data_IF_233807962839
#
_entry.id   IF_233807962839
#
_cell.length_a   1.000
_cell.length_b   1.000
_cell.length_c   1.000
_cell.angle_alpha   90.00
_cell.angle_beta   90.00
_cell.angle_gamma   90.00
#
_symmetry.space_group_name_H-M   'P 1'
#
loop_
_entity.id
_entity.type
_entity.pdbx_description
1 polymer ?
#
# COMPACT_ATOMS: atom_id res chain seq x y z
N UNK A 1 -10.58 16.33 -16.58
CA UNK A 1 -10.07 15.91 -17.86
C UNK A 1 -11.51 15.88 -18.46
N UNK A 2 -12.43 14.83 -18.34
CA UNK A 2 -13.35 14.13 -19.02
C UNK A 2 -13.20 13.86 -20.19
N UNK A 3 -12.11 13.41 -20.95
CA UNK A 3 -12.09 12.80 -21.98
C UNK A 3 -11.25 11.49 -21.55
N UNK A 4 -10.56 10.33 -22.23
CA UNK A 4 -10.22 9.33 -22.18
C UNK A 4 -8.53 9.96 -22.43
N UNK A 5 -7.69 9.51 -21.62
CA UNK A 5 -6.67 9.89 -21.45
C UNK A 5 -5.36 8.59 -21.66
N UNK A 6 -4.06 9.09 -22.23
CA UNK A 6 -3.09 8.40 -22.62
C UNK A 6 -2.01 8.03 -21.36
N UNK A 7 -1.84 6.74 -20.56
CA UNK A 7 -0.84 6.44 -19.62
C UNK A 7 0.68 6.01 -19.93
N UNK A 8 1.71 6.59 -19.22
CA UNK A 8 3.24 5.56 -19.59
C UNK A 8 2.92 5.20 -18.18
N UNK A 9 3.53 3.62 -17.84
CA UNK A 9 4.08 2.68 -16.65
C UNK A 9 5.07 2.88 -16.75
N UNK A 10 5.90 3.22 -15.69
CA UNK A 10 7.13 3.25 -15.47
C UNK A 10 7.69 2.72 -14.79
N UNK A 11 8.74 1.63 -15.18
CA UNK A 11 9.60 0.57 -14.51
C UNK A 11 8.69 -0.43 -15.08
N UNK A 12 9.26 -1.97 -15.42
CA UNK A 12 8.55 -3.21 -15.92
C UNK A 12 8.56 -4.37 -15.44
N UNK A 13 8.68 -4.33 -13.96
CA UNK A 13 8.96 -5.02 -13.28
C UNK A 13 8.02 -6.20 -12.78
N UNK A 14 7.81 -7.15 -12.33
CA UNK A 14 7.02 -7.97 -11.66
C UNK A 14 6.13 -7.67 -11.06
N UNK A 15 6.17 -6.73 -10.47
CA UNK A 15 5.32 -6.00 -9.56
C UNK A 15 4.12 -5.35 -10.63
N UNK A 16 4.89 -4.09 -11.87
CA UNK A 16 4.21 -3.88 -12.56
C UNK A 16 3.17 -4.17 -13.51
N UNK A 17 3.41 -5.66 -13.99
CA UNK A 17 2.75 -6.63 -14.63
C UNK A 17 1.26 -7.09 -14.45
N UNK A 18 1.37 -6.81 -12.97
CA UNK A 18 -0.02 -7.21 -12.52
C UNK A 18 -1.22 -5.89 -12.74
N UNK A 19 -0.86 -4.56 -13.27
CA UNK A 19 -1.54 -3.26 -13.54
C UNK A 19 -1.74 -3.32 -15.15
N UNK A 20 -0.53 -3.43 -15.55
CA UNK A 20 -0.97 -3.12 -17.55
C UNK A 20 -2.60 -3.52 -17.95
N UNK A 21 -2.95 -4.53 -17.94
CA UNK A 21 -3.82 -5.23 -18.53
C UNK A 21 -5.36 -4.35 -17.30
N UNK A 22 -5.34 -4.14 -16.31
CA UNK A 22 -6.55 -3.33 -15.64
C UNK A 22 -6.14 -2.32 -16.18
N UNK A 23 -5.20 -1.25 -16.63
CA UNK A 23 -5.05 0.36 -16.77
C UNK A 23 -5.84 -0.04 -18.13
N UNK A 24 -4.98 -0.86 -19.64
CA UNK A 24 -5.62 -1.13 -20.73
C UNK A 24 -7.22 -1.66 -20.60
N UNK A 25 -7.73 -1.95 -20.10
CA UNK A 25 -9.01 -2.33 -19.83
C UNK A 25 -10.01 -1.33 -19.36
N UNK A 26 -9.42 -0.34 -18.75
CA UNK A 26 -10.22 0.77 -18.22
C UNK A 26 -10.78 1.76 -19.27
N UNK A 27 -11.75 1.96 -19.53
CA UNK A 27 -13.06 2.71 -20.31
C UNK A 27 -12.38 4.16 -20.45
N UNK A 28 -11.30 4.58 -19.55
CA UNK A 28 -11.06 5.86 -19.43
C UNK A 28 -9.85 6.29 -19.52
N UNK A 29 -8.87 4.91 -20.35
CA UNK A 29 -7.49 4.69 -20.43
C UNK A 29 -7.89 4.55 -21.94
N UNK A 30 -7.11 5.94 -23.21
CA UNK A 30 -7.07 5.42 -25.16
C UNK A 30 -5.82 4.37 -24.89
N UNK A 31 -4.84 4.34 -24.21
CA UNK A 31 -3.85 3.96 -24.61
C UNK A 31 -2.92 3.57 -23.57
N UNK A 32 -1.88 2.60 -23.51
CA UNK A 32 -0.64 2.16 -22.41
C UNK A 32 0.27 1.99 -23.36
N UNK A 33 1.66 3.09 -22.30
CA UNK A 33 3.29 2.89 -23.10
C UNK A 33 3.66 2.06 -21.92
N UNK A 34 4.60 2.03 -22.29
CA UNK A 34 5.85 1.27 -21.49
C UNK A 34 7.00 2.20 -21.72
N UNK A 35 7.99 2.18 -20.41
CA UNK A 35 9.47 2.83 -20.34
C UNK A 35 10.18 2.18 -19.37
N UNK A 36 11.42 1.52 -19.46
CA UNK A 36 12.10 0.56 -18.50
C UNK A 36 13.56 1.33 -18.66
N UNK A 37 14.60 1.62 -17.93
CA UNK A 37 15.90 1.50 -18.33
C UNK A 37 16.42 0.41 -19.14
N UNK A 38 15.74 -0.77 -18.80
CA UNK A 38 16.29 -2.03 -19.34
C UNK A 38 15.67 -2.23 -20.55
N UNK A 39 15.80 -1.86 -21.52
CA UNK A 39 14.92 -2.00 -23.17
C UNK A 39 14.56 -3.36 -23.57
N UNK A 40 15.45 -4.42 -22.40
CA UNK A 40 14.63 -5.68 -23.14
C UNK A 40 13.49 -5.98 -22.04
N UNK A 41 13.06 -5.22 -20.90
CA UNK A 41 11.87 -5.31 -20.36
C UNK A 41 10.63 -4.58 -21.09
N UNK A 42 11.13 -3.86 -21.58
CA UNK A 42 9.94 -2.55 -22.02
C UNK A 42 9.75 -3.72 -23.71
N UNK A 43 10.69 -4.28 -24.38
CA UNK A 43 10.06 -5.35 -25.27
C UNK A 43 9.84 -6.46 -24.89
N UNK A 44 9.72 -6.81 -23.46
CA UNK A 44 8.80 -8.00 -22.97
C UNK A 44 7.50 -8.02 -23.08
N UNK A 45 7.42 -6.89 -22.50
CA UNK A 45 5.85 -5.88 -21.73
C UNK A 45 5.18 -5.88 -23.06
N UNK A 46 5.69 -5.06 -24.23
CA UNK A 46 5.34 -5.23 -25.15
C UNK A 46 4.82 -6.25 -26.41
N UNK A 47 5.61 -6.95 -26.04
CA UNK A 47 5.27 -8.78 -26.41
C UNK A 47 3.94 -9.21 -25.98
N UNK A 48 4.42 -9.09 -24.27
CA UNK A 48 3.40 -10.20 -23.40
C UNK A 48 1.97 -9.11 -23.67
N UNK A 49 1.99 -7.82 -23.68
CA UNK A 49 0.46 -7.18 -23.06
C UNK A 49 0.20 -6.74 -24.57
N UNK A 50 0.90 -6.29 -25.45
CA UNK A 50 0.34 -5.39 -26.84
C UNK A 50 0.11 -4.41 -26.03
N UNK A 51 1.52 -3.46 -25.89
CA UNK A 51 1.25 -1.92 -25.31
C UNK A 51 2.85 -1.81 -25.96
N UNK A 52 2.65 -0.28 -26.46
CA UNK A 52 3.52 0.24 -27.10
C UNK A 52 5.11 0.84 -25.87
N UNK A 53 6.18 0.52 -26.47
CA UNK A 53 7.43 1.27 -26.27
C UNK A 53 7.58 2.76 -26.19
N UNK A 54 7.73 3.26 -25.54
CA UNK A 54 7.87 4.87 -25.41
C UNK A 54 9.81 4.75 -25.30
N UNK A 55 11.02 5.88 -25.24
CA UNK A 55 12.26 5.59 -25.52
C UNK A 55 12.54 5.89 -23.79
N UNK A 56 13.33 6.76 -23.58
CA UNK A 56 13.36 7.50 -22.14
C UNK A 56 12.62 7.93 -21.40
N UNK A 57 13.03 8.04 -20.16
CA UNK A 57 11.95 9.00 -19.12
C UNK A 57 11.80 10.27 -19.40
N UNK A 58 13.13 11.14 -20.02
CA UNK A 58 12.72 12.23 -20.27
C UNK A 58 11.93 12.32 -21.98
N UNK A 59 12.05 11.40 -22.53
CA UNK A 59 10.99 11.56 -23.40
C UNK A 59 9.63 11.39 -23.60
N UNK A 60 9.20 10.49 -22.31
CA UNK A 60 7.97 10.50 -21.63
C UNK A 60 7.71 11.54 -21.39
N UNK A 61 8.28 12.51 -20.00
CA UNK A 61 8.30 13.60 -19.70
C UNK A 61 7.93 14.20 -20.84
N UNK A 62 8.65 14.68 -22.28
CA UNK A 62 8.65 15.33 -22.98
C UNK A 62 7.25 15.41 -23.91
N UNK A 63 6.73 13.91 -24.42
CA UNK A 63 5.76 13.52 -24.94
C UNK A 63 4.40 13.92 -24.79
N UNK A 64 3.95 15.07 -25.50
CA UNK A 64 2.58 15.89 -24.99
C UNK A 64 1.31 15.17 -25.00
N UNK A 65 1.02 13.63 -25.30
CA UNK A 65 0.27 12.94 -25.50
C UNK A 65 0.17 12.10 -24.65
N UNK A 66 0.85 11.97 -23.75
CA UNK A 66 0.95 11.34 -22.71
C UNK A 66 0.47 11.74 -21.76
N UNK A 67 -0.64 11.92 -21.15
CA UNK A 67 -1.83 12.49 -19.97
C UNK A 67 -1.01 12.59 -18.61
N UNK A 68 -0.53 11.21 -18.36
CA UNK A 68 -0.28 10.74 -16.81
C UNK A 68 0.98 9.18 -16.97
N UNK A 69 1.23 9.25 -15.74
CA UNK A 69 2.31 8.26 -15.41
C UNK A 69 1.73 7.43 -14.42
N UNK A 70 2.12 5.94 -14.54
CA UNK A 70 2.36 5.08 -13.48
C UNK A 70 3.50 4.58 -12.90
N UNK A 71 4.40 4.76 -11.90
CA UNK A 71 5.39 4.55 -11.65
C UNK A 71 5.73 3.30 -10.53
N UNK A 72 6.15 2.38 -11.31
CA UNK A 72 6.48 1.01 -10.35
C UNK A 72 7.90 1.39 -10.48
N UNK A 73 8.65 2.13 -10.47
CA UNK A 73 10.52 1.82 -10.34
C UNK A 73 10.72 1.73 -9.33
N UNK A 74 12.17 1.71 -9.12
CA UNK A 74 12.75 1.32 -7.32
C UNK A 74 11.95 2.55 -6.81
N UNK A 75 11.75 1.40 -5.39
CA UNK A 75 11.59 2.93 -4.46
C UNK A 75 12.40 4.25 -4.10
N UNK A 76 13.15 4.07 -4.01
CA UNK A 76 14.39 5.23 -3.79
C UNK A 76 14.37 6.60 -4.99
N UNK A 77 14.06 6.23 -6.12
CA UNK A 77 13.50 6.75 -7.28
C UNK A 77 11.88 7.51 -7.41
N UNK A 78 11.31 7.24 -6.24
CA UNK A 78 9.95 7.56 -6.34
C UNK A 78 9.69 8.81 -6.05
N UNK A 79 10.09 9.33 -5.36
CA UNK A 79 10.38 11.02 -5.10
C UNK A 79 10.67 11.69 -6.64
N UNK A 80 11.98 11.66 -7.24
CA UNK A 80 12.03 12.26 -8.09
C UNK A 80 11.82 11.86 -9.37
N UNK A 81 11.37 10.80 -9.80
CA UNK A 81 10.69 10.91 -11.03
C UNK A 81 8.99 11.57 -10.61
N UNK A 82 8.43 11.12 -9.78
CA UNK A 82 7.06 11.51 -9.38
C UNK A 82 6.97 13.09 -9.82
N UNK A 83 7.64 14.04 -9.05
CA UNK A 83 7.93 15.54 -9.10
C UNK A 83 8.08 15.53 -10.51
N UNK A 84 9.49 14.82 -10.74
CA UNK A 84 9.89 15.40 -12.35
C UNK A 84 7.89 15.48 -13.25
N UNK A 85 7.31 14.55 -12.96
CA UNK A 85 6.36 14.12 -14.31
C UNK A 85 5.30 14.91 -13.86
N UNK A 86 5.16 15.32 -12.35
CA UNK A 86 4.29 16.72 -12.18
C UNK A 86 4.68 18.02 -12.55
N UNK A 87 5.75 18.50 -12.58
CA UNK A 87 6.07 19.77 -13.44
C UNK A 87 6.39 19.38 -14.70
N UNK A 88 6.24 18.45 -15.07
CA UNK A 88 5.94 18.34 -16.50
C UNK A 88 4.73 17.71 -17.11
N UNK A 89 3.30 18.17 -16.23
CA UNK A 89 2.29 18.58 -16.53
C UNK A 89 1.41 16.89 -16.25
N UNK A 90 1.75 15.76 -16.40
CA UNK A 90 1.69 14.61 -16.13
C UNK A 90 0.86 14.40 -14.70
N UNK A 91 -0.18 13.51 -14.50
CA UNK A 91 -1.20 12.74 -12.97
C UNK A 91 -0.37 11.70 -13.07
N UNK A 92 -0.26 11.07 -12.03
CA UNK A 92 0.94 10.36 -11.34
C UNK A 92 -0.43 9.22 -10.48
N UNK A 93 -0.09 8.03 -10.98
CA UNK A 93 0.03 6.75 -10.09
C UNK A 93 1.43 6.37 -9.64
N UNK A 94 1.76 6.28 -7.93
CA UNK A 94 2.68 5.88 -7.66
C UNK A 94 2.58 3.89 -7.14
N UNK A 95 3.40 3.41 -7.10
CA UNK A 95 3.12 2.36 -6.37
C UNK A 95 4.31 2.66 -4.96
N UNK A 96 3.57 1.65 -3.85
CA UNK A 96 4.61 2.37 -2.85
C UNK A 96 5.92 1.93 -2.58
N UNK A 97 6.57 2.82 -1.79
CA UNK A 97 5.93 3.79 -0.63
C UNK A 97 5.88 5.49 -1.39
N UNK A 98 5.46 6.18 -1.08
CA UNK A 98 5.23 7.59 -1.53
C UNK A 98 6.81 8.12 -2.08
N UNK A 99 7.84 7.89 -1.19
CA UNK A 99 9.14 8.09 -1.64
C UNK A 99 10.01 7.57 -0.21
N UNK A 100 11.21 8.00 -0.37
CA UNK A 100 12.14 6.96 0.89
C UNK A 100 12.61 7.88 1.68
N UNK A 101 12.38 9.64 1.44
CA UNK A 101 12.72 10.58 2.35
C UNK A 101 11.67 11.23 2.90
N UNK A 102 11.72 11.94 3.70
CA UNK A 102 10.69 13.24 4.47
C UNK A 102 10.80 14.85 3.34
N UNK A 103 11.85 14.43 2.56
CA UNK A 103 11.86 15.29 2.18
C UNK A 103 11.21 15.25 0.34
N UNK A 104 11.80 13.96 -0.10
CA UNK A 104 11.07 13.98 -1.16
C UNK A 104 9.53 13.98 -1.17
N UNK A 105 8.95 13.66 0.04
CA UNK A 105 7.33 12.96 0.44
C UNK A 105 6.85 14.71 0.40
N UNK A 106 7.39 15.86 1.48
CA UNK A 106 7.29 16.97 1.24
C UNK A 106 7.14 17.93 -0.24
N UNK A 107 8.24 17.46 -0.84
CA UNK A 107 8.14 17.76 -2.35
C UNK A 107 6.98 17.53 -3.45
N UNK A 108 6.67 16.61 -3.26
CA UNK A 108 5.25 15.66 -3.59
C UNK A 108 4.07 16.54 -3.32
N UNK A 109 4.42 16.32 -2.15
CA UNK A 109 2.83 17.30 -1.52
C UNK A 109 2.90 18.97 -1.93
N UNK A 110 3.91 19.41 -2.10
CA UNK A 110 4.15 20.93 -2.62
C UNK A 110 3.93 20.86 -3.82
N UNK A 111 4.57 19.99 -4.89
CA UNK A 111 4.00 20.07 -5.94
C UNK A 111 2.89 19.84 -6.86
N UNK A 112 1.85 18.83 -6.05
CA UNK A 112 0.37 18.54 -6.27
C UNK A 112 -0.09 19.85 -6.34
N UNK A 113 -0.02 20.25 -5.12
CA UNK A 113 -0.45 21.66 -4.69
C UNK A 113 -0.43 22.78 -5.93
N UNK A 114 1.04 22.93 -6.02
CA UNK A 114 1.75 23.69 -7.12
C UNK A 114 0.95 23.48 -8.41
N UNK A 115 1.08 22.28 -8.96
CA UNK A 115 0.19 21.93 -9.99
C UNK A 115 -0.83 21.70 -10.29
N UNK A 116 -1.84 21.42 -9.50
CA UNK A 116 -3.69 21.14 -9.02
C UNK A 116 -3.17 19.61 -9.72
N UNK A 117 -2.74 18.86 -10.31
CA UNK A 117 -2.31 17.68 -11.00
C UNK A 117 -2.67 16.61 -9.76
N UNK A 118 -3.62 15.12 -10.47
CA UNK A 118 -4.03 13.93 -9.56
C UNK A 118 -2.64 13.26 -9.05
N UNK A 119 -1.97 13.50 -7.81
CA UNK A 119 -1.88 12.22 -7.51
C UNK A 119 -1.98 11.52 -6.51
N UNK A 120 -2.03 10.15 -6.99
CA UNK A 120 -1.98 8.69 -6.31
C UNK A 120 -1.04 7.73 -5.68
N UNK A 121 -0.68 7.27 -4.59
CA UNK A 121 -0.29 6.47 -3.74
C UNK A 121 -1.18 5.03 -4.32
N UNK A 122 -0.55 3.61 -4.94
CA UNK A 122 -1.43 2.53 -5.03
C UNK A 122 -1.39 2.13 -3.43
N UNK A 123 -1.29 2.36 -2.27
CA UNK A 123 -1.59 1.62 -1.40
C UNK A 123 -2.78 0.59 -1.24
N UNK A 124 -2.53 -0.54 -1.36
CA UNK A 124 -3.30 -1.56 -1.46
C UNK A 124 -4.28 -1.43 0.09
N UNK A 125 -3.86 -1.82 1.20
CA UNK A 125 -4.12 -2.10 2.57
C UNK A 125 -5.57 -1.59 2.91
N UNK A 126 -5.46 -0.01 1.94
CA UNK A 126 -6.69 0.80 2.20
C UNK A 126 -8.15 -0.05 1.70
N UNK A 127 -7.46 -0.88 0.79
CA UNK A 127 -8.54 -1.81 0.08
C UNK A 127 -8.49 -3.25 0.86
N UNK A 128 -7.88 -3.64 1.64
CA UNK A 128 -8.06 -5.05 2.41
C UNK A 128 -9.45 -5.11 3.43
N UNK A 129 -10.09 -6.45 3.34
CA UNK A 129 -11.24 -6.82 3.98
C UNK A 129 -11.37 -6.02 5.49
N UNK A 130 -9.93 -6.41 6.20
CA UNK A 130 -9.62 -6.26 7.72
C UNK A 130 -9.38 -4.90 7.75
N UNK A 131 -8.93 -3.90 6.55
CA UNK A 131 -8.99 -2.31 6.81
C UNK A 131 -10.50 -1.70 7.01
N UNK A 132 -11.35 -2.08 5.67
CA UNK A 132 -12.45 -2.16 5.30
C UNK A 132 -13.52 -2.36 6.13
N UNK A 133 -13.52 -3.57 6.81
CA UNK A 133 -14.15 -3.69 7.76
C UNK A 133 -14.49 -2.61 9.68
N UNK A 134 -12.58 -3.01 10.17
CA UNK A 134 -12.99 -2.17 10.82
C UNK A 134 -12.90 -0.56 10.73
N UNK A 135 -13.18 0.68 9.51
CA UNK A 135 -13.54 1.53 9.05
C UNK A 135 -15.07 1.62 9.42
N UNK A 136 -15.55 1.02 8.34
CA UNK A 136 -17.09 0.34 8.34
C UNK A 136 -17.81 0.54 9.96
N UNK A 137 -17.23 -0.12 10.61
CA UNK A 137 -17.53 -0.23 12.27
C UNK A 137 -17.11 1.04 13.00
N UNK A 138 -16.54 1.57 12.70
CA UNK A 138 -15.82 2.52 13.31
C UNK A 138 -16.61 3.99 13.35
N UNK A 139 -16.69 3.85 12.11
CA UNK A 139 -17.79 4.98 11.11
C UNK A 139 -19.09 4.75 11.54
N UNK A 140 -19.55 3.48 11.86
CA UNK A 140 -20.53 3.47 12.69
C UNK A 140 -20.99 3.77 14.09
N UNK A 141 -19.91 4.31 14.65
CA UNK A 141 -19.64 4.22 16.30
C UNK A 141 -19.60 2.93 17.21
N UNK A 142 -19.71 1.34 16.44
CA UNK A 142 -19.52 0.67 17.33
C UNK A 142 -18.37 0.24 18.02
N UNK A 143 -16.72 0.67 17.68
CA UNK A 143 -15.94 0.80 18.41
C UNK A 143 -16.34 1.90 19.75
N UNK A 144 -16.97 2.57 19.54
CA UNK A 144 -16.65 3.79 20.37
C UNK A 144 -15.59 4.79 19.90
N UNK A 145 -14.67 5.28 21.36
CA UNK A 145 -13.75 5.96 21.18
C UNK A 145 -12.51 4.80 20.63
N UNK A 146 -11.72 5.49 19.68
CA UNK A 146 -10.43 4.27 19.44
C UNK A 146 -9.39 4.35 20.38
N UNK A 147 -8.91 3.48 21.39
CA UNK A 147 -8.17 3.41 21.97
C UNK A 147 -6.60 2.72 21.59
N UNK A 148 -6.54 1.49 20.94
CA UNK A 148 -5.26 0.52 20.58
C UNK A 148 -5.73 -0.05 19.34
N UNK A 149 -4.50 -0.14 18.30
CA UNK A 149 -4.57 -0.94 17.24
C UNK A 149 -3.44 -1.60 17.37
N UNK A 150 -3.34 -2.47 16.22
CA UNK A 150 -1.71 -3.34 16.41
C UNK A 150 -2.50 -3.96 14.54
N UNK A 151 -1.19 -3.17 13.88
CA UNK A 151 -1.28 -3.47 12.18
C UNK A 151 0.24 -4.13 12.48
N UNK A 152 0.33 -5.08 11.40
CA UNK A 152 1.76 -5.49 11.24
C UNK A 152 1.85 -5.84 9.14
N UNK A 153 3.21 -5.97 8.62
CA UNK A 153 3.71 -6.32 7.54
C UNK A 153 4.39 -7.48 7.77
N UNK A 154 4.59 -8.45 7.32
CA UNK A 154 4.87 -9.47 7.65
C UNK A 154 5.58 -10.43 5.95
N UNK A 155 6.87 -9.97 5.91
CA UNK A 155 7.61 -10.39 4.30
C UNK A 155 8.70 -10.97 4.16
N UNK A 156 8.39 -12.10 5.07
CA UNK A 156 10.11 -13.01 5.41
C UNK A 156 10.96 -12.82 4.12
N UNK A 157 12.22 -12.10 3.97
CA UNK A 157 12.86 -12.22 2.65
C UNK A 157 13.58 -13.71 2.41
N UNK A 158 13.52 -14.53 2.97
CA UNK A 158 13.92 -16.08 2.52
C UNK A 158 13.35 -16.69 1.69
N UNK A 159 12.04 -16.23 1.81
CA UNK A 159 11.21 -17.49 0.98
C UNK A 159 10.95 -16.39 -0.73
N UNK A 160 11.46 -15.34 -0.96
CA UNK A 160 11.77 -15.00 -2.33
C UNK A 160 12.52 -15.54 -3.49
N UNK A 161 11.57 -14.96 -4.83
CA UNK A 161 12.48 -15.67 -5.23
C UNK A 161 13.68 -15.16 -6.11
N UNK A 162 14.63 -15.67 -6.78
CA UNK A 162 15.95 -14.59 -7.01
C UNK A 162 15.52 -13.78 -7.72
N UNK A 163 16.22 -12.35 -7.23
CA UNK A 163 16.02 -11.14 -7.78
C UNK A 163 15.54 -10.26 -6.56
N UNK A 164 15.44 -10.48 -5.57
CA UNK A 164 15.21 -9.77 -4.03
C UNK A 164 16.40 -9.10 -3.69
N UNK A 165 17.34 -9.97 -3.61
CA UNK A 165 19.11 -9.67 -3.84
C UNK A 165 19.53 -8.84 -4.39
N UNK A 166 18.52 -8.22 -5.61
CA UNK A 166 19.58 -7.05 -6.03
C UNK A 166 19.28 -6.06 -5.42
N UNK A 167 20.30 -5.07 -5.33
CA UNK A 167 20.43 -4.44 -4.42
C UNK A 167 20.12 -2.83 -3.36
N UNK A 168 18.61 -2.68 -4.29
CA UNK A 168 18.20 -1.80 -3.89
C UNK A 168 16.77 -2.33 -3.29
N UNK A 169 16.46 -3.71 -3.20
CA UNK A 169 15.15 -4.18 -2.80
C UNK A 169 15.93 -4.77 -1.11
N UNK A 170 16.98 -5.79 -1.43
CA UNK A 170 17.63 -6.57 -0.21
C UNK A 170 17.94 -5.13 0.77
N UNK A 171 17.68 -5.66 1.95
CA UNK A 171 17.64 -5.29 3.02
C UNK A 171 17.41 -3.61 3.01
N UNK A 172 16.72 -3.43 2.64
CA UNK A 172 16.17 -1.78 2.61
C UNK A 172 15.55 -2.07 4.02
N UNK A 173 15.51 -0.63 4.82
CA UNK A 173 15.05 -0.52 6.21
C UNK A 173 13.54 -1.24 6.38
N UNK A 174 13.24 -1.60 6.99
CA UNK A 174 11.45 -2.30 7.28
C UNK A 174 10.51 -1.32 7.00
N UNK A 175 11.04 -0.43 7.89
CA UNK A 175 10.25 0.89 8.27
C UNK A 175 10.11 2.25 6.74
N UNK A 176 11.08 1.70 6.02
CA UNK A 176 11.30 2.47 4.48
C UNK A 176 10.38 2.00 3.35
N UNK A 177 9.62 1.30 4.08
CA UNK A 177 8.45 0.31 3.51
C UNK A 177 6.97 0.45 4.61
N UNK A 178 6.85 0.97 5.28
CA UNK A 178 5.55 1.03 6.03
C UNK A 178 4.22 1.28 5.78
N UNK A 179 4.04 1.42 4.58
CA UNK A 179 2.65 1.42 4.13
C UNK A 179 1.80 0.60 4.52
N UNK A 180 1.94 -0.77 4.10
CA UNK A 180 1.03 -1.63 4.28
C UNK A 180 0.41 -1.79 5.80
N UNK A 181 0.94 -1.65 6.60
CA UNK A 181 1.01 -2.08 8.33
C UNK A 181 0.61 -0.55 8.72
N UNK A 182 1.17 0.85 8.42
CA UNK A 182 0.59 2.19 8.56
C UNK A 182 -1.10 2.55 8.27
N UNK A 183 -0.89 2.02 7.07
CA UNK A 183 -2.24 2.52 6.21
C UNK A 183 -3.72 1.56 6.71
N UNK A 184 -3.69 0.99 7.57
CA UNK A 184 -4.82 0.02 7.71
C UNK A 184 -5.48 0.86 8.80
N UNK A 185 -4.64 1.23 9.90
CA UNK A 185 -5.07 1.70 11.23
C UNK A 185 -5.19 3.26 11.10
N UNK A 186 -4.64 3.92 9.87
CA UNK A 186 -4.44 5.65 9.77
C UNK A 186 -5.52 5.61 8.94
N UNK A 187 -6.35 4.76 8.30
CA UNK A 187 -7.46 4.67 7.00
C UNK A 187 -9.11 4.51 7.63
N UNK A 188 -8.84 3.33 8.86
CA UNK A 188 -9.57 2.58 9.52
C UNK A 188 -10.17 3.92 10.54
N UNK A 189 -9.34 4.79 11.24
CA UNK A 189 -9.61 5.87 12.52
C UNK A 189 -9.91 7.90 11.31
N UNK A 190 -8.66 7.70 10.67
CA UNK A 190 -9.41 8.69 9.85
C UNK A 190 -8.05 9.92 10.94
N UNK A 191 -7.08 9.18 11.82
CA UNK A 191 -6.26 9.88 11.89
C UNK A 191 -5.14 9.64 11.69
N UNK A 192 -3.86 10.88 12.33
CA UNK A 192 -2.12 10.88 11.79
C UNK A 192 -1.69 10.47 13.10
N UNK A 193 -0.52 10.20 12.82
CA UNK A 193 0.80 10.17 13.60
C UNK A 193 1.08 10.85 13.89
N UNK A 194 1.35 11.68 15.23
CA UNK A 194 1.85 12.85 16.16
C UNK A 194 3.24 12.51 16.63
N UNK A 195 3.22 11.32 16.83
CA UNK A 195 4.80 11.13 17.68
C UNK A 195 4.92 9.45 17.43
N UNK A 196 5.94 9.33 17.67
CA UNK A 196 6.96 7.71 17.10
C UNK A 196 7.70 7.24 17.85
N UNK A 197 7.84 6.02 18.69
CA UNK A 197 9.12 5.26 18.74
C UNK A 197 9.41 3.91 18.62
N UNK A 198 10.72 4.09 18.31
CA UNK A 198 10.87 2.44 17.56
C UNK A 198 12.05 1.96 17.58
N UNK A 199 12.22 0.62 17.73
CA UNK A 199 13.43 -0.61 18.02
C UNK A 199 13.51 -1.68 16.85
N UNK A 200 14.74 -1.12 16.35
CA UNK A 200 15.25 -2.78 15.10
C UNK A 200 15.41 -3.30 16.00
N UNK A 201 15.44 -5.05 15.34
CA UNK A 201 16.16 -6.11 15.42
C UNK A 201 17.04 -6.49 14.33
N UNK A 202 18.20 -6.79 15.05
CA UNK A 202 19.70 -6.75 14.40
C UNK A 202 19.60 -8.57 14.20
N UNK A 203 19.85 -9.26 13.57
CA UNK A 203 19.64 -10.43 13.10
C UNK A 203 21.66 -10.64 12.98
N UNK A 204 21.96 -11.44 14.56
CA UNK A 204 23.35 -11.70 14.43
C UNK A 204 23.72 -12.51 13.57
N UNK A 205 22.91 -13.37 13.38
CA UNK A 205 23.39 -14.81 12.32
C UNK A 205 23.60 -14.75 11.27
N UNK A 206 22.47 -13.23 10.12
CA UNK A 206 22.25 -13.21 9.04
C UNK A 206 23.37 -12.27 8.72
N UNK A 207 23.99 -12.49 7.87
CA UNK A 207 25.68 -12.24 7.15
C UNK A 207 25.50 -11.56 5.69
N UNK A 208 24.13 -11.66 4.76
CA UNK A 208 24.14 -11.20 3.58
C UNK A 208 23.44 -10.03 3.32
N UNK A 209 22.18 -9.72 3.44
CA UNK A 209 21.06 -8.97 3.73
C UNK A 209 21.44 -7.78 4.49
N UNK A 210 21.73 -8.14 6.08
CA UNK A 210 21.38 -6.74 7.18
C UNK A 210 22.59 -6.78 7.77
N UNK A 211 23.50 -6.78 7.49
CA UNK A 211 24.93 -6.52 7.61
C UNK A 211 25.27 -5.22 7.07
N UNK A 212 26.15 -4.47 8.48
CA UNK A 212 26.66 -3.33 7.81
C UNK A 212 27.68 -3.07 6.82
N UNK A 213 27.95 -2.60 5.80
CA UNK A 213 28.66 -2.20 4.71
C UNK A 213 27.85 -2.77 3.61
N UNK A 214 27.33 -4.17 3.92
CA UNK A 214 26.70 -5.25 2.89
C UNK A 214 25.56 -4.67 1.75
N UNK A 215 24.80 -3.42 2.64
CA UNK A 215 23.82 -3.31 1.28
C UNK A 215 23.69 -1.43 1.31
N UNK A 216 23.11 -1.27 0.35
CA UNK A 216 22.80 0.05 -0.03
C UNK A 216 22.45 1.18 0.90
N UNK A 217 21.98 0.92 1.66
CA UNK A 217 21.11 1.26 2.95
C UNK A 217 21.95 1.15 4.39
N UNK A 218 23.69 1.10 4.33
CA UNK A 218 24.06 0.53 5.25
C UNK A 218 23.03 0.08 6.69
N UNK A 219 21.67 -0.46 6.61
CA UNK A 219 20.89 -1.22 7.20
C UNK A 219 21.10 -2.34 7.96
N UNK A 220 21.12 -2.59 9.61
CA UNK A 220 21.19 -3.86 9.96
C UNK A 220 20.18 -4.46 10.92
N UNK A 221 19.16 -3.72 10.77
CA UNK A 221 17.65 -4.19 10.96
C UNK A 221 16.96 -5.24 10.06
N UNK A 222 16.98 -6.31 10.71
CA UNK A 222 15.81 -7.07 9.45
C UNK A 222 13.77 -7.08 9.91
N UNK A 223 13.97 -6.49 11.13
CA UNK A 223 12.76 -6.05 11.65
C UNK A 223 12.43 -5.30 12.28
N UNK A 224 11.23 -4.29 12.51
CA UNK A 224 11.48 -2.97 13.24
C UNK A 224 9.82 -2.80 13.31
N UNK A 225 10.22 -2.42 14.78
CA UNK A 225 8.89 -2.53 15.93
C UNK A 225 8.41 -0.68 16.24
N UNK A 226 7.33 -0.39 16.05
CA UNK A 226 7.10 0.82 16.89
C UNK A 226 5.92 1.10 17.54
N UNK A 227 5.58 1.82 18.77
CA UNK A 227 4.67 2.63 19.25
C UNK A 227 4.21 4.20 18.42
N UNK A 228 3.03 4.43 18.11
CA UNK A 228 2.55 5.39 17.53
C UNK A 228 1.45 6.28 18.13
N UNK A 229 1.39 7.20 18.45
CA UNK A 229 0.68 8.19 19.03
C UNK A 229 -0.51 8.79 17.80
N UNK A 230 -1.33 8.96 17.92
CA UNK A 230 -2.47 9.20 16.72
C UNK A 230 -3.11 10.11 17.01
N UNK A 231 -3.14 11.37 16.48
CA UNK A 231 -4.21 12.26 16.42
C UNK A 231 -5.45 12.58 17.54
N UNK A 232 -5.64 11.34 17.37
CA UNK A 232 -7.55 11.12 17.99
C UNK A 232 -7.08 10.73 19.29
N UNK A 233 -5.82 10.66 19.83
CA UNK A 233 -5.58 10.59 21.40
C UNK A 233 -5.13 8.95 21.60
N UNK A 234 -5.45 8.06 20.64
CA UNK A 234 -5.35 6.83 20.72
C UNK A 234 -3.61 6.07 20.30
N UNK A 235 -3.05 4.60 20.10
CA UNK A 235 -1.79 4.38 19.96
C UNK A 235 -2.49 3.38 19.26
N UNK A 236 -1.14 3.16 18.14
CA UNK A 236 -1.01 2.12 16.94
C UNK A 236 0.76 1.69 17.84
N UNK A 237 0.78 0.16 17.42
CA UNK A 237 1.29 -0.56 17.32
C UNK A 237 1.59 -1.08 16.02
N UNK A 238 2.86 -0.83 15.12
CA UNK A 238 3.32 -0.91 14.16
C UNK A 238 3.97 -2.32 13.94
N UNK A 239 4.65 -2.93 13.14
CA UNK A 239 5.86 -3.90 12.91
C UNK A 239 5.84 -3.69 11.54
N UNK A 240 6.98 -4.46 11.16
CA UNK A 240 7.63 -4.66 9.59
C UNK A 240 8.23 -5.64 9.74
N UNK A 241 8.10 -6.26 9.55
CA UNK A 241 9.33 -7.68 9.69
C UNK A 241 9.74 -8.24 8.37
N UNK A 242 11.43 -8.39 7.66
CA UNK A 242 11.25 -9.15 6.86
C UNK A 242 12.25 -10.48 7.09
N UNK A 243 12.63 -10.81 8.45
CA UNK A 243 13.00 -11.85 9.00
C UNK A 243 12.49 -12.55 9.88
N UNK A 244 10.98 -12.96 9.88
CA UNK A 244 10.03 -13.84 10.85
C UNK A 244 9.22 -15.38 10.21
N UNK A 245 9.36 -15.83 11.28
CA UNK A 245 8.78 -17.41 11.09
C UNK A 245 7.05 -16.92 10.80
N UNK A 246 7.03 -16.67 9.82
CA UNK A 246 5.25 -16.12 9.15
C UNK A 246 5.58 -16.00 7.85
N UNK A 247 3.92 -16.85 7.36
CA UNK A 247 4.31 -17.36 6.34
C UNK A 247 3.76 -15.85 5.55
N UNK A 248 4.82 -15.27 4.32
CA UNK A 248 4.52 -14.09 4.04
C UNK A 248 4.00 -13.83 1.80
N UNK A 249 4.10 -12.98 1.79
CA UNK A 249 3.59 -11.92 2.14
C UNK A 249 2.06 -11.89 3.04
N UNK A 250 2.18 -10.76 4.29
CA UNK A 250 0.45 -10.59 4.92
C UNK A 250 0.92 -9.25 5.34
N UNK A 251 -0.16 -8.65 5.60
CA UNK A 251 -0.61 -7.56 5.88
C UNK A 251 -1.88 -7.49 6.69
N UNK A 252 -1.98 -7.02 8.12
CA UNK A 252 -3.27 -7.37 8.68
C UNK A 252 -3.08 -6.64 9.77
N UNK A 253 -4.50 -5.89 10.45
CA UNK A 253 -4.63 -5.63 11.71
C UNK A 253 -4.81 -6.93 12.79
N UNK A 254 -4.21 -7.42 13.74
CA UNK A 254 -4.17 -8.17 14.40
C UNK A 254 -5.36 -7.63 15.42
N UNK A 255 -5.33 -6.29 15.82
CA UNK A 255 -6.57 -6.45 16.89
C UNK A 255 -6.79 -4.56 16.66
N UNK A 256 -7.63 -4.06 16.79
CA UNK A 256 -8.52 -3.00 16.79
C UNK A 256 -9.36 -2.21 18.11
N UNK A 257 -8.95 -1.76 18.83
CA UNK A 257 -9.67 -1.83 20.29
C UNK A 257 -10.26 -0.19 21.15
N UNK A 258 -11.72 -0.38 20.74
CA UNK A 258 -12.23 1.07 21.30
C UNK A 258 -13.03 0.92 22.73
N UNK A 259 -13.46 2.00 23.22
CA UNK A 259 -13.99 2.32 24.29
C UNK A 259 -15.13 1.26 24.86
N UNK A 260 -16.08 0.21 23.72
CA UNK A 260 -16.89 -0.10 23.43
C UNK A 260 -17.13 -1.42 22.86
N UNK A 261 -16.66 -1.96 22.13
CA UNK A 261 -15.68 -3.15 20.89
C UNK A 261 -14.61 -3.07 20.60
N UNK A 262 -14.12 -4.67 20.45
CA UNK A 262 -12.60 -4.61 19.51
C UNK A 262 -13.19 -5.75 18.34
N UNK A 263 -12.30 -5.75 17.18
CA UNK A 263 -11.67 -6.41 16.66
C UNK A 263 -10.57 -6.85 16.82
N UNK A 264 -10.53 -8.45 16.48
CA UNK A 264 -9.37 -9.51 16.28
C UNK A 264 -9.59 -10.16 15.66
N UNK A 265 -8.45 -10.57 15.07
CA UNK A 265 -7.78 -11.61 13.99
C UNK A 265 -6.33 -12.27 14.44
N UNK A 266 -6.37 -13.44 14.78
CA UNK A 266 -5.76 -14.39 15.29
C UNK A 266 -5.30 -15.91 13.94
N UNK A 267 -5.09 -15.24 12.95
CA UNK A 267 -4.55 -15.83 11.79
C UNK A 267 -5.86 -17.17 11.11
N UNK A 268 -6.79 -17.34 11.61
CA UNK A 268 -8.04 -18.20 11.35
C UNK A 268 -9.63 -17.60 11.32
N UNK A 269 -9.96 -16.25 12.26
CA UNK A 269 -11.17 -16.53 12.69
C UNK A 269 -10.65 -14.74 13.32
N UNK A 270 -11.65 -13.85 11.97
CA UNK A 270 -11.70 -12.45 12.99
C UNK A 270 -13.02 -12.39 13.82
N UNK A 271 -12.43 -11.78 14.81
CA UNK A 271 -13.69 -11.66 15.38
C UNK A 271 -14.22 -10.51 15.95
N UNK A 272 -15.47 -10.11 16.61
CA UNK A 272 -15.93 -8.51 16.84
C UNK A 272 -16.60 -8.98 18.46
N UNK A 273 -15.56 -8.69 18.95
CA UNK A 273 -16.47 -8.32 20.62
C UNK A 273 -17.02 -7.49 21.28
N UNK A 274 -18.06 -7.16 21.56
CA UNK A 274 -18.79 -5.85 22.35
C UNK A 274 -19.05 -5.77 23.80
N UNK A 275 -19.27 -4.40 24.35
CA UNK A 275 -19.40 -4.50 25.50
C UNK A 275 -20.82 -3.78 25.59
N UNK A 276 -21.89 -3.94 25.95
CA UNK A 276 -23.05 -3.94 26.30
C UNK A 276 -23.70 -3.81 28.19
N UNK A 277 -24.64 -3.75 27.87
CA UNK A 277 -24.97 -3.34 29.71
C UNK A 277 -25.26 -4.92 29.97
N UNK A 278 -26.53 -5.50 29.11
CA UNK A 278 -26.17 -6.82 29.50
C UNK A 278 -24.82 -8.06 29.74
N UNK A 279 -23.70 -7.40 29.04
CA UNK A 279 -22.71 -8.66 29.61
C UNK A 279 -21.78 -8.43 27.99
N UNK A 280 -20.93 -9.32 27.80
CA UNK A 280 -19.88 -8.92 26.49
C UNK A 280 -20.69 -10.54 25.84
N UNK A 281 -20.25 -9.79 23.88
CA UNK A 281 -21.21 -10.73 22.91
C UNK A 281 -19.63 -10.58 22.09
N UNK A 282 -19.94 -11.87 21.59
CA UNK A 282 -18.49 -12.56 20.53
C UNK A 282 -19.49 -12.84 19.66
N UNK A 283 -18.76 -11.46 18.14
CA UNK A 283 -19.34 -12.14 16.89
C UNK A 283 -18.09 -12.94 16.67
N UNK A 284 -18.47 -13.81 15.35
CA UNK A 284 -17.09 -14.26 14.37
C UNK A 284 -17.74 -13.53 13.18
N UNK A 285 -17.01 -12.84 12.62
CA UNK A 285 -17.03 -12.04 11.34
C UNK A 285 -16.39 -12.58 10.32
N UNK A 286 -15.60 -13.47 10.04
CA UNK A 286 -14.94 -14.31 9.39
C UNK A 286 -15.60 -14.40 7.85
N UNK A 287 -17.26 -14.28 7.98
CA UNK A 287 -17.66 -15.12 6.70
C UNK A 287 -17.88 -13.29 5.82
N UNK A 288 -17.58 -11.74 6.44
CA UNK A 288 -17.63 -10.63 6.03
C UNK A 288 -16.19 -10.01 5.43
N UNK A 289 -15.58 -10.73 6.23
CA UNK A 289 -14.02 -10.20 6.17
C UNK A 289 -12.91 -10.91 5.45
N UNK A 290 -13.07 -12.39 5.29
CA UNK A 290 -12.64 -13.26 4.23
C UNK A 290 -13.12 -12.93 2.80
N UNK A 291 -11.88 -13.32 1.83
CA UNK A 291 -12.19 -13.27 0.47
C UNK A 291 -13.09 -14.42 0.18
N UNK A 292 -13.73 -14.34 -0.54
CA UNK A 292 -15.09 -15.13 -1.01
C UNK A 292 -14.47 -16.94 -1.74
N UNK A 293 -13.28 -17.03 -1.76
CA UNK A 293 -12.77 -18.24 -2.12
C UNK A 293 -12.45 -19.07 -0.40
N UNK A 294 -11.99 -17.92 0.30
CA UNK A 294 -12.00 -18.52 1.88
C UNK A 294 -13.08 -18.98 2.07
N UNK A 295 -14.08 -17.88 1.90
CA UNK A 295 -15.15 -18.43 2.76
C UNK A 295 -16.25 -19.53 2.09
N UNK A 296 -16.25 -19.83 0.69
CA UNK A 296 -16.48 -20.92 0.26
C UNK A 296 -16.27 -22.29 0.21
N UNK A 297 -14.56 -22.44 0.73
CA UNK A 297 -14.06 -23.77 0.76
C UNK A 297 -13.30 -23.88 1.80
N UNK A 298 -13.68 -23.17 2.92
CA UNK A 298 -13.50 -22.85 4.59
C UNK A 298 -13.34 -24.37 5.24
N UNK A 299 -14.38 -25.47 5.00
CA UNK A 299 -14.74 -26.51 5.11
C UNK A 299 -13.96 -27.35 4.29
N UNK A 300 -13.17 -27.58 3.43
CA UNK A 300 -12.45 -28.18 2.46
C UNK A 300 -10.97 -28.72 3.23
N UNK A 301 -10.53 -29.96 2.55
CA UNK A 301 -9.36 -30.03 2.70
C UNK A 301 -8.44 -29.64 2.01
N UNK A 302 -8.75 -29.36 0.70
CA UNK A 302 -7.63 -28.47 0.24
C UNK A 302 -7.66 -27.07 0.65
N UNK A 303 -8.39 -26.79 1.55
CA UNK A 303 -8.98 -25.06 1.62
C UNK A 303 -7.24 -24.99 2.07
N UNK A 304 -7.20 -25.76 3.54
CA UNK A 304 -6.32 -26.03 4.69
C UNK A 304 -4.70 -26.31 3.85
N UNK A 305 -4.90 -27.04 2.99
CA UNK A 305 -3.30 -27.16 2.54
C UNK A 305 -3.00 -25.68 1.19
N UNK A 306 -3.81 -25.53 0.74
CA UNK A 306 -3.68 -24.11 -0.26
C UNK A 306 -3.11 -23.01 1.06
N UNK A 307 -3.91 -22.75 2.48
CA UNK A 307 -4.06 -21.43 3.34
C UNK A 307 -2.09 -22.21 3.93
N UNK A 308 -2.29 -23.03 3.60
CA UNK A 308 -0.46 -23.16 4.22
C UNK A 308 -0.05 -23.24 3.42
N UNK A 309 -0.24 -23.32 1.95
CA UNK A 309 1.59 -23.72 0.78
C UNK A 309 1.57 -21.51 0.07
N UNK A 310 -0.28 -21.75 0.00
CA UNK A 310 -0.06 -20.04 -0.22
C UNK A 310 -0.42 -18.88 0.07
N UNK A 311 -0.43 -19.37 1.26
CA UNK A 311 -1.48 -17.80 2.03
C UNK A 311 -2.94 -17.77 1.86
N UNK A 312 -2.96 -16.41 1.39
CA UNK A 312 -4.23 -15.60 1.55
C UNK A 312 -4.86 -15.75 -0.21
N UNK A 313 -5.97 -16.24 -0.68
CA UNK A 313 -5.81 -15.91 -2.15
C UNK A 313 -5.56 -14.70 -2.94
N UNK A 314 -4.71 -14.07 -3.36
CA UNK A 314 -4.42 -12.68 -3.44
C UNK A 314 -5.62 -11.91 -4.55
N UNK A 315 -5.70 -13.16 -5.46
CA UNK A 315 -6.67 -12.25 -6.18
C UNK A 315 -8.44 -11.79 -6.46
N UNK A 316 -8.56 -12.50 -5.25
CA UNK A 316 -10.47 -12.66 -4.89
C UNK A 316 -10.74 -11.56 -4.05
N UNK A 317 -11.91 -10.97 -4.38
CA UNK A 317 -12.54 -10.08 -3.61
C UNK A 317 -13.16 -11.13 -2.54
N UNK A 318 -13.69 -9.53 -1.58
CA UNK A 318 -14.16 -10.10 -0.53
C UNK A 318 -15.74 -9.33 0.17
N UNK A 319 -16.59 -10.22 0.75
CA UNK A 319 -17.88 -9.43 0.85
C UNK A 319 -17.82 -7.94 1.62
N UNK A 320 -16.83 -7.73 1.70
CA UNK A 320 -16.82 -6.22 2.59
C UNK A 320 -16.11 -5.83 1.34
N UNK A 321 -15.88 -5.82 0.30
CA UNK A 321 -15.41 -4.94 -1.31
C UNK A 321 -16.71 -4.98 -2.18
N UNK A 322 -17.73 -5.60 -1.42
CA UNK A 322 -18.82 -5.40 -2.74
C UNK A 322 -19.60 -4.25 -3.40
N UNK A 323 -19.37 -3.09 -2.52
CA UNK A 323 -19.77 -1.91 -2.78
C UNK A 323 -18.77 -1.58 -3.92
N UNK A 324 -17.76 -0.89 -3.44
CA UNK A 324 -16.71 -1.09 -4.31
C UNK A 324 -16.53 -1.64 -5.69
N UNK A 325 -16.72 -3.47 -6.25
CA UNK A 325 -16.74 -3.70 -7.27
C UNK A 325 -17.99 -3.48 -7.73
N UNK A 326 -19.24 -3.46 -7.25
CA UNK A 326 -20.54 -2.96 -7.97
C UNK A 326 -19.92 -1.89 -9.12
N UNK A 327 -19.65 -0.43 -8.74
CA UNK A 327 -18.68 0.53 -9.27
C UNK A 327 -18.02 0.07 -10.20
N UNK A 328 -17.17 -0.86 -10.03
CA UNK A 328 -16.27 -1.17 -11.21
C UNK A 328 -16.64 -1.58 -12.59
N UNK A 329 -16.04 -0.61 -13.74
CA UNK A 329 -16.48 -0.82 -15.39
C UNK A 329 -16.35 -2.11 -15.02
N UNK A 330 -17.29 -3.03 -16.31
CA UNK A 330 -17.39 -4.00 -16.49
C UNK A 330 -15.65 -4.47 -16.63
N UNK A 331 -15.19 -4.15 -17.98
CA UNK A 331 -13.83 -4.15 -18.60
C UNK A 331 -13.00 -4.09 -17.47
N UNK A 332 -13.11 -3.66 -16.65
CA UNK A 332 -12.03 -4.12 -15.59
C UNK A 332 -11.97 -5.29 -14.31
N UNK A 333 -13.51 -5.13 -14.33
CA UNK A 333 -13.89 -6.16 -13.44
C UNK A 333 -13.45 -7.64 -14.13
N UNK A 334 -13.82 -7.58 -15.57
CA UNK A 334 -13.54 -8.76 -16.41
C UNK A 334 -12.06 -9.19 -17.02
N UNK A 335 -10.83 -8.01 -16.65
CA UNK A 335 -9.47 -7.66 -17.49
C UNK A 335 -8.63 -8.84 -15.90
N UNK A 336 -7.83 -9.51 -16.96
CA UNK A 336 -6.59 -10.31 -16.50
C UNK A 336 -5.87 -9.30 -15.25
N UNK A 337 -5.34 -9.76 -14.02
CA UNK A 337 -4.76 -9.37 -13.27
C UNK A 337 -5.45 -8.95 -12.19
N UNK A 338 -4.80 -9.02 -11.24
CA UNK A 338 -5.33 -8.52 -10.05
C UNK A 338 -4.07 -9.12 -8.62
N UNK A 339 -4.70 -8.68 -7.77
CA UNK A 339 -3.85 -8.80 -6.31
C UNK A 339 -3.90 -8.59 -5.05
N UNK A 340 -3.40 -8.51 -4.32
CA UNK A 340 -3.55 -8.08 -2.67
C UNK A 340 -4.92 -8.27 -2.37
N UNK A 341 -5.50 -9.01 -2.13
CA UNK A 341 -6.70 -9.29 -2.16
C UNK A 341 -8.23 -8.52 -2.47
N UNK A 342 -7.55 -7.92 -4.38
CA UNK A 342 -8.43 -7.46 -4.68
C UNK A 342 -8.40 -6.03 -5.21
N UNK A 343 -7.48 -6.01 -4.57
CA UNK A 343 -7.26 -4.07 -4.29
C UNK A 343 -6.79 -3.18 -5.51
N UNK A 344 -5.92 -4.43 -6.30
CA UNK A 344 -5.37 -3.75 -8.03
C UNK A 344 -6.57 -3.12 -8.46
N UNK A 345 -7.83 -4.03 -8.83
CA UNK A 345 -8.93 -3.17 -9.36
C UNK A 345 -9.08 -1.94 -9.39
N UNK A 346 -9.27 -2.04 -7.59
CA UNK A 346 -9.91 -1.10 -7.29
C UNK A 346 -9.12 0.32 -7.02
N UNK A 347 -7.78 0.14 -6.93
CA UNK A 347 -7.12 1.22 -6.98
C UNK A 347 -6.62 2.12 -8.36
N UNK A 348 -6.80 1.34 -9.42
CA UNK A 348 -6.21 1.65 -10.68
C UNK A 348 -7.88 2.52 -11.33
N UNK A 349 -9.28 1.53 -10.92
CA UNK A 349 -10.45 2.83 -11.24
C UNK A 349 -10.22 3.69 -10.07
N UNK A 350 -10.30 4.38 -9.23
CA UNK A 350 -9.92 5.48 -8.37
C UNK A 350 -9.04 5.98 -8.92
N UNK A 351 -7.81 5.95 -9.12
CA UNK A 351 -7.33 6.82 -10.21
C UNK A 351 -7.55 7.27 -11.62
N UNK A 352 -8.15 6.27 -12.35
CA UNK A 352 -8.32 6.39 -13.49
C UNK A 352 -9.87 7.36 -13.41
N UNK A 353 -10.30 7.13 -12.42
CA UNK A 353 -11.60 8.35 -12.51
C UNK A 353 -11.44 9.75 -11.52
N UNK A 354 -10.32 9.23 -10.99
CA UNK A 354 -10.11 10.69 -10.40
C UNK A 354 -9.16 11.69 -11.13
N UNK A 355 -8.61 11.28 -12.29
CA UNK A 355 -7.65 12.13 -13.04
C UNK A 355 -9.06 12.37 -14.29
N UNK A 356 -10.19 11.68 -14.85
CA UNK A 356 -11.29 11.90 -15.28
C UNK A 356 -12.19 12.98 -15.08
N UNK A 357 -12.70 12.76 -13.92
CA UNK A 357 -13.49 13.26 -13.03
C UNK A 357 -12.80 14.72 -12.53
N UNK A 358 -11.23 14.83 -12.55
CA UNK A 358 -10.64 15.67 -11.69
C UNK A 358 -10.94 15.98 -10.50
N UNK A 359 -11.39 15.19 -9.82
CA UNK A 359 -11.49 14.55 -8.21
C UNK A 359 -10.17 13.96 -7.50
N UNK A 360 -10.24 14.31 -6.06
CA UNK A 360 -9.18 13.97 -5.12
C UNK A 360 -9.39 12.31 -5.37
N UNK A 361 -8.46 11.52 -5.46
CA UNK A 361 -8.30 10.37 -5.14
C UNK A 361 -8.87 9.78 -3.99
N UNK A 362 -8.72 8.65 -3.39
CA UNK A 362 -8.91 7.87 -1.97
C UNK A 362 -6.97 7.96 -1.33
N UNK A 363 -5.89 7.43 -1.61
CA UNK A 363 -5.00 7.90 -1.17
C UNK A 363 -4.15 8.88 -1.97
N UNK A 364 -4.42 10.25 -1.73
CA UNK A 364 -4.07 11.21 -2.39
C UNK A 364 -2.89 12.00 -1.72
N UNK A 365 -2.26 12.73 -2.09
CA UNK A 365 -0.66 13.24 -1.75
C UNK A 365 -0.29 12.97 -0.25
N UNK A 366 -1.41 14.02 0.03
CA UNK A 366 -1.53 14.14 1.98
C UNK A 366 -1.73 12.99 2.45
N UNK A 367 -2.84 12.39 2.41
CA UNK A 367 -3.03 10.76 2.60
C UNK A 367 -1.79 9.53 2.62
N UNK A 368 -0.81 9.79 1.25
CA UNK A 368 0.42 9.22 1.27
C UNK A 368 1.34 9.44 2.20
N UNK A 369 1.61 11.11 2.90
CA UNK A 369 2.40 11.20 3.69
C UNK A 369 2.03 10.47 4.88
N UNK A 370 0.89 10.56 5.06
CA UNK A 370 0.70 10.23 6.18
C UNK A 370 0.49 8.76 6.79
N UNK A 371 0.82 8.13 5.08
CA UNK A 371 1.18 6.40 5.68
C UNK A 371 2.71 6.06 5.79
N UNK A 372 3.14 7.46 4.62
CA UNK A 372 4.87 7.32 4.47
C UNK A 372 5.62 7.44 5.88
N UNK A 373 5.27 8.87 5.98
CA UNK A 373 6.34 9.81 6.70
C UNK A 373 6.62 8.56 8.53
N UNK A 374 5.50 8.25 8.83
CA UNK A 374 5.68 7.85 10.04
C UNK A 374 6.86 6.61 10.10
N UNK A 375 6.68 5.91 9.72
CA UNK A 375 7.84 4.70 8.81
C UNK A 375 9.19 5.06 8.92
N UNK A 376 9.18 6.31 7.97
CA UNK A 376 10.57 6.92 8.00
C UNK A 376 11.28 7.28 9.57
N UNK A 377 10.67 8.07 10.12
CA UNK A 377 10.66 8.71 11.50
C UNK A 377 10.83 7.22 12.30
N UNK A 378 9.90 6.87 12.22
CA UNK A 378 10.23 5.29 13.22
C UNK A 378 11.69 4.60 12.93
N UNK A 379 12.15 4.32 11.42
CA UNK A 379 13.56 4.22 11.34
C UNK A 379 14.64 5.08 12.46
N UNK A 380 14.34 6.48 11.66
CA UNK A 380 15.11 7.32 12.73
C UNK A 380 15.54 6.90 14.37
N UNK A 381 14.02 6.88 14.81
CA UNK A 381 14.11 6.59 16.36
C UNK A 381 14.66 5.45 16.47
N UNK A 382 14.43 4.16 15.68
CA UNK A 382 15.54 2.63 16.04
C UNK A 382 16.22 3.32 15.83
N UNK A 383 17.27 4.10 15.29
CA UNK A 383 18.80 4.22 14.77
C UNK A 383 19.11 4.87 16.32
N UNK A 384 18.51 5.94 16.68
CA UNK A 384 18.73 6.47 18.27
C UNK A 384 18.55 5.59 18.96
N UNK A 385 17.97 4.58 19.35
CA UNK A 385 17.84 3.33 20.11
C UNK A 385 16.54 3.72 20.95
N UNK A 386 15.08 4.37 20.12
CA UNK A 386 14.13 3.80 20.51
C UNK A 386 13.51 5.63 21.22
N UNK A 387 14.59 6.58 20.56
CA UNK A 387 13.95 8.30 21.04
C UNK A 387 12.99 8.64 20.55
N UNK A 388 11.64 9.34 21.69
CA UNK A 388 10.36 9.19 20.69
C UNK A 388 10.67 10.90 19.76
N UNK A 389 10.17 10.37 18.60
CA UNK A 389 10.51 11.45 17.98
C UNK A 389 9.09 12.45 17.41
N UNK A 390 8.89 13.94 16.88
CA UNK A 390 7.75 14.11 16.61
C UNK A 390 7.42 13.89 15.20
N UNK A 391 6.09 13.59 14.47
CA UNK A 391 5.98 13.18 13.06
C UNK A 391 5.34 14.66 12.53
N UNK A 392 6.11 15.21 11.16
CA UNK A 392 5.55 15.94 10.56
C UNK A 392 4.32 15.67 10.12
N UNK A 393 3.64 16.97 10.18
CA UNK A 393 2.14 16.50 8.98
C UNK A 393 1.98 17.77 7.94
N UNK A 394 1.35 17.43 6.40
CA UNK A 394 1.60 19.07 5.30
C UNK A 394 0.45 19.29 5.56
N UNK A 395 -1.06 19.22 6.60
CA UNK A 395 -2.16 19.92 6.84
C UNK A 395 -2.99 18.83 6.44
N UNK A 396 -4.29 19.37 5.97
CA UNK A 396 -5.47 18.61 5.02
C UNK A 396 -5.65 18.74 3.66
N UNK A 397 -5.77 17.55 3.23
CA UNK A 397 -6.04 18.20 1.47
C UNK A 397 -6.68 19.21 0.86
N UNK A 398 -6.79 19.76 0.34
CA UNK A 398 -7.96 20.66 0.17
C UNK A 398 -9.53 19.90 -0.57
N UNK A 399 -10.19 20.72 -0.93
CA UNK A 399 -11.11 19.91 -0.80
C UNK A 399 -11.85 19.92 -2.30
N UNK A 400 -10.88 20.58 -3.39
CA UNK A 400 -10.56 20.20 -4.95
C UNK A 400 -9.23 20.46 -5.41
N UNK A 401 -8.68 19.49 -6.10
CA UNK A 401 -7.57 19.55 -6.86
C UNK A 401 -7.77 21.17 -8.09
#
# INVERSE_FOLDING_TARGET
>A
MNKPFKIAIIGCGDFAAHFVQIFKSHPFVEKVFVCDIIKEKALDYQKRFDVEVTGTFEEVLANKEIDAIACFAQRHLHGPIVVNALKAGKHVYSAVPMASSVEDCEEIVKTVKETGLTYMMGETCVYYPCAMYCKKEYDKGTFGKFVYGESQYFHDLSHFPVGYDTRSESAVPPFYYPTHSTAMLLYATGARVTKVTAMGYVDKEEKTFFTQGANPWDNTFSNEFSLMQLSNGGIARVSECRRIGYKAPSSFISGFYGTKASYQYNNAQHLLTTITKDGVALKEVSDEVSTYEMTAHKNDADFKERVANHGWAWDNFSPMQDEEVARLPKEVFESKGNGHMGSHKLLVDDFCKSVYNATMPKVNAWQAFRYTVPGLIAHESALKGGVPLDVPDMGDAPKSL
#
